data_IF_719416947291
#
_entry.id   IF_719416947291
#
_cell.length_a   1.000
_cell.length_b   1.000
_cell.length_c   1.000
_cell.angle_alpha   90.00
_cell.angle_beta   90.00
_cell.angle_gamma   90.00
#
_symmetry.space_group_name_H-M   'P 1'
#
loop_
_entity.id
_entity.type
_entity.pdbx_description
1 polymer ?
#
# COMPACT_ATOMS: atom_id res chain seq x y z
N UNK A 1 -4.67 -4.07 -7.19
CA UNK A 1 -4.16 -3.29 -5.77
C UNK A 1 -3.27 -4.17 -4.96
N UNK A 2 -2.40 -4.16 -4.00
CA UNK A 2 -1.85 -4.72 -2.97
C UNK A 2 -1.65 -4.05 -1.62
N UNK A 3 -2.36 -4.79 -0.76
CA UNK A 3 -2.40 -4.11 0.67
C UNK A 3 -1.55 -5.28 1.31
N UNK A 4 -0.75 -4.96 2.25
CA UNK A 4 0.12 -5.38 3.36
C UNK A 4 0.02 -4.71 4.65
N UNK A 5 0.03 -5.69 5.66
CA UNK A 5 -0.63 -5.35 7.26
C UNK A 5 0.38 -6.05 8.08
N UNK A 6 1.14 -5.13 9.49
CA UNK A 6 1.77 -5.96 10.12
C UNK A 6 1.58 -5.27 11.70
N UNK A 7 0.89 -6.39 12.43
CA UNK A 7 1.02 -6.25 13.82
C UNK A 7 2.54 -5.69 14.46
N UNK A 8 2.33 -4.37 14.78
CA UNK A 8 3.46 -4.28 16.07
C UNK A 8 2.90 -3.31 17.53
N UNK A 9 3.64 -3.39 18.49
CA UNK A 9 3.16 -3.13 20.05
C UNK A 9 2.81 -1.62 19.80
N UNK A 10 2.71 -1.13 18.87
CA UNK A 10 2.32 0.25 19.12
C UNK A 10 1.16 0.77 17.65
N UNK A 11 0.51 -0.68 17.26
CA UNK A 11 -0.69 -0.64 16.47
C UNK A 11 -0.55 -1.27 14.97
N UNK A 12 -1.26 -1.36 14.30
CA UNK A 12 -1.54 -2.12 13.12
C UNK A 12 -0.62 -1.03 12.24
N UNK A 13 0.60 -1.18 11.40
CA UNK A 13 1.16 -0.97 10.26
C UNK A 13 0.74 -0.89 9.17
N UNK A 14 0.20 -0.55 7.96
CA UNK A 14 -0.05 -0.82 6.60
C UNK A 14 0.78 -0.26 5.60
N UNK A 15 0.76 -0.90 4.95
CA UNK A 15 0.85 -0.61 3.21
C UNK A 15 0.23 -0.62 2.27
N UNK A 16 -0.01 0.02 1.15
CA UNK A 16 -1.05 -0.10 0.29
C UNK A 16 -0.38 0.31 -1.35
N UNK A 17 -0.36 -0.19 -2.31
CA UNK A 17 0.22 0.20 -3.73
C UNK A 17 -0.95 -0.19 -4.34
N UNK A 18 -1.47 1.02 -5.46
CA UNK A 18 -2.37 1.15 -6.14
C UNK A 18 -1.72 1.27 -7.51
N UNK A 19 -2.40 1.12 -9.15
CA UNK A 19 -2.10 1.78 -10.12
C UNK A 19 -2.63 3.12 -10.27
N UNK A 20 -2.66 4.14 -10.53
CA UNK A 20 -3.38 5.25 -10.71
C UNK A 20 -2.96 6.07 -12.33
N UNK A 21 -3.54 6.01 -13.08
CA UNK A 21 -2.95 6.49 -14.74
C UNK A 21 -1.85 6.07 -15.14
N UNK A 22 -0.59 6.81 -15.32
CA UNK A 22 0.60 6.85 -15.28
C UNK A 22 1.78 6.99 -14.36
N UNK A 23 0.95 6.28 -13.00
CA UNK A 23 1.91 5.98 -12.34
C UNK A 23 1.54 5.08 -10.89
N UNK A 24 2.63 4.42 -10.20
CA UNK A 24 1.93 3.62 -9.10
C UNK A 24 1.74 4.88 -7.77
N UNK A 25 0.80 4.31 -6.99
CA UNK A 25 0.52 5.04 -5.83
C UNK A 25 0.78 4.19 -4.76
N UNK A 26 1.83 5.07 -3.69
CA UNK A 26 1.67 3.96 -2.00
C UNK A 26 0.93 4.57 -1.24
N UNK A 27 0.84 4.01 -0.46
CA UNK A 27 0.38 4.62 0.68
C UNK A 27 0.99 3.76 2.46
N UNK A 28 1.77 4.73 3.24
CA UNK A 28 2.10 3.88 4.43
C UNK A 28 1.38 4.59 5.96
N UNK A 29 1.22 3.67 6.83
CA UNK A 29 1.45 4.40 7.71
C UNK A 29 0.69 3.32 8.90
N UNK A 30 0.72 3.87 10.35
CA UNK A 30 -0.19 3.48 11.05
C UNK A 30 -1.59 3.64 11.45
N UNK A 31 -2.23 2.52 11.32
CA UNK A 31 -4.11 2.47 10.65
C UNK A 31 -4.52 2.89 11.86
N UNK A 32 -5.44 3.99 11.26
CA UNK A 32 -5.89 5.42 11.89
C UNK A 32 -5.54 6.74 11.80
N UNK A 33 -4.15 6.68 11.30
CA UNK A 33 -3.69 8.16 11.26
C UNK A 33 -3.73 8.35 10.16
N UNK A 34 -2.45 9.78 9.59
CA UNK A 34 -2.82 10.32 7.67
C UNK A 34 -1.95 9.17 7.19
N UNK A 35 -0.90 8.74 7.52
CA UNK A 35 -0.13 7.66 6.80
C UNK A 35 0.37 9.14 6.07
N UNK A 36 1.71 8.36 4.93
CA UNK A 36 2.25 8.97 4.07
C UNK A 36 2.35 8.30 2.60
N UNK A 37 1.55 9.24 1.54
CA UNK A 37 1.44 9.02 0.11
C UNK A 37 2.95 9.45 -0.74
N UNK A 38 3.22 8.57 -1.46
CA UNK A 38 4.61 8.51 -2.59
C UNK A 38 4.06 8.00 -4.27
N UNK A 39 3.85 8.76 -4.66
CA UNK A 39 4.13 8.54 -6.06
C UNK A 39 4.85 8.18 -6.85
N UNK A 40 5.14 7.33 -7.47
CA UNK A 40 6.42 6.51 -8.75
C UNK A 40 5.68 6.59 -10.19
N UNK A 41 6.10 7.33 -11.08
CA UNK A 41 5.89 7.56 -12.49
C UNK A 41 6.04 6.13 -12.82
N UNK A 42 5.21 5.75 -13.66
CA UNK A 42 5.17 4.47 -14.69
C UNK A 42 6.26 4.63 -15.33
N UNK A 43 7.32 3.93 -16.06
CA UNK A 43 7.50 4.34 -17.92
C UNK A 43 6.61 3.49 -18.63
N UNK A 44 6.85 3.79 -19.61
CA UNK A 44 5.79 3.29 -20.64
C UNK A 44 6.41 1.38 -20.91
N UNK A 45 7.22 1.11 -20.61
CA UNK A 45 7.73 0.05 -20.66
C UNK A 45 7.76 -0.57 -19.00
N UNK A 46 7.45 -0.42 -18.12
CA UNK A 46 7.09 -1.01 -16.84
C UNK A 46 5.54 -1.64 -16.75
N UNK A 47 5.34 -2.93 -16.48
CA UNK A 47 4.11 -3.22 -15.82
C UNK A 47 4.34 -2.70 -14.15
N UNK A 48 2.93 -2.60 -14.11
CA UNK A 48 2.49 -1.74 -12.60
C UNK A 48 2.25 -2.94 -11.43
N UNK A 49 2.22 -4.87 -12.26
CA UNK A 49 1.72 -5.08 -10.82
C UNK A 49 3.08 -5.82 -10.97
N UNK A 50 4.49 -5.88 -11.66
CA UNK A 50 5.53 -6.16 -11.60
C UNK A 50 6.18 -4.81 -10.64
N UNK A 51 5.65 -3.69 -11.05
CA UNK A 51 6.63 -2.68 -10.30
C UNK A 51 5.97 -2.99 -8.95
N UNK A 52 4.69 -3.03 -8.50
CA UNK A 52 4.00 -3.41 -7.16
C UNK A 52 4.60 -4.09 -6.40
N UNK A 53 4.61 -5.42 -7.21
CA UNK A 53 5.09 -6.36 -6.38
C UNK A 53 6.82 -6.36 -5.96
N UNK A 54 7.67 -5.57 -7.02
CA UNK A 54 9.23 -4.92 -6.71
C UNK A 54 9.05 -4.41 -5.15
N UNK A 55 8.49 -3.26 -5.23
CA UNK A 55 8.42 -2.15 -4.18
C UNK A 55 7.55 -3.31 -2.76
N UNK A 56 6.66 -3.92 -2.72
CA UNK A 56 6.64 -4.78 -1.78
C UNK A 56 7.60 -5.80 -0.73
N UNK A 57 8.96 -5.96 -1.73
CA UNK A 57 9.45 -7.12 -1.05
C UNK A 57 9.75 -6.17 -0.15
N UNK A 58 10.91 -5.16 0.58
CA UNK A 58 10.94 -4.98 1.78
C UNK A 58 9.93 -4.94 2.62
N UNK A 59 8.41 -4.91 2.40
CA UNK A 59 7.71 -4.58 3.14
C UNK A 59 7.59 -6.30 3.72
N UNK A 60 7.46 -6.97 2.39
CA UNK A 60 7.45 -8.35 3.19
C UNK A 60 8.61 -8.94 3.94
N UNK A 61 10.15 -8.44 3.62
CA UNK A 61 11.30 -8.76 4.46
C UNK A 61 11.03 -7.96 5.60
N UNK A 62 10.28 -7.24 6.03
CA UNK A 62 9.88 -6.34 7.72
C UNK A 62 8.43 -7.06 8.21
N UNK A 63 8.27 -8.23 7.61
CA UNK A 63 7.34 -9.15 7.98
C UNK A 63 5.74 -8.91 8.34
N UNK A 64 5.76 -7.91 7.23
CA UNK A 64 4.06 -7.47 6.61
C UNK A 64 3.87 -8.72 5.71
N UNK A 65 2.57 -9.26 6.31
CA UNK A 65 1.82 -9.97 4.70
C UNK A 65 0.77 -9.59 4.25
N UNK A 66 0.03 -10.28 3.57
CA UNK A 66 -1.21 -10.20 2.95
C UNK A 66 -2.07 -10.33 3.65
N UNK A 67 -3.01 -9.45 4.01
CA UNK A 67 -4.76 -10.04 4.85
C UNK A 67 -5.28 -9.39 3.60
N UNK A 68 -6.67 -9.90 3.72
CA UNK A 68 -8.27 -9.35 3.56
C UNK A 68 -8.52 -8.41 4.85
N UNK A 69 -8.56 -7.12 4.54
CA UNK A 69 -8.70 -6.07 5.10
C UNK A 69 -10.37 -6.76 6.57
N UNK A 70 -10.86 -6.97 7.46
CA UNK A 70 -11.63 -7.46 8.16
C UNK A 70 -13.04 -6.31 8.02
N UNK A 71 -12.92 -5.21 7.25
CA UNK A 71 -13.90 -4.23 7.67
C UNK A 71 -13.66 -2.74 6.45
N UNK A 72 -13.66 -2.71 5.26
CA UNK A 72 -14.02 -1.22 4.57
C UNK A 72 -14.93 -0.53 4.79
N UNK A 73 -14.53 0.97 5.13
CA UNK A 73 -15.38 1.81 5.47
C UNK A 73 -15.22 2.76 4.65
N UNK A 74 -15.81 3.05 3.40
CA UNK A 74 -15.93 3.78 2.46
C UNK A 74 -16.88 5.49 2.61
N UNK A 75 -15.93 6.35 3.23
CA UNK A 75 -16.69 7.61 3.97
C UNK A 75 -16.81 8.50 2.28
N UNK A 76 -18.19 8.99 1.46
CA UNK A 76 -17.93 9.85 0.46
C UNK A 76 -18.98 11.06 0.88
N UNK A 77 -18.47 12.20 0.96
CA UNK A 77 -18.82 13.16 1.32
C UNK A 77 -18.49 14.19 0.40
N UNK A 78 -20.30 15.51 -0.16
CA UNK A 78 -19.96 16.15 -1.16
C UNK A 78 -19.86 17.46 -0.41
#
# INVERSE_FOLDING_TARGET
MLKLYKQTTSGLQYWEAWEDEEKIVTHRGTLGETGVTVEIPLSVSEDAELLIERESKPHRANGFEEREPVAELVVQYK
#
